data_IF_416309144201
#
_entry.id   IF_416309144201
#
_cell.length_a   1.000
_cell.length_b   1.000
_cell.length_c   1.000
_cell.angle_alpha   90.00
_cell.angle_beta   90.00
_cell.angle_gamma   90.00
#
_symmetry.space_group_name_H-M   'P 1'
#
loop_
_entity.id
_entity.type
_entity.pdbx_description
1 polymer ?
#
# COMPACT_ATOMS: atom_id res chain seq x y z
N UNK A 1 -18.39 -5.13 -30.63
CA UNK A 1 -17.54 -6.06 -29.79
C UNK A 1 -17.11 -6.06 -28.72
N UNK A 2 -17.23 -7.16 -28.09
CA UNK A 2 -16.99 -7.40 -26.85
C UNK A 2 -15.30 -7.71 -27.27
N UNK A 3 -14.66 -7.01 -26.36
CA UNK A 3 -12.77 -7.32 -26.15
C UNK A 3 -13.61 -8.61 -25.37
N UNK A 4 -12.72 -9.38 -25.78
CA UNK A 4 -12.23 -10.56 -25.21
C UNK A 4 -11.27 -10.04 -23.88
N UNK A 5 -11.87 -9.98 -22.60
CA UNK A 5 -11.03 -9.41 -21.51
C UNK A 5 -10.14 -10.91 -21.50
N UNK A 6 -8.64 -10.43 -22.10
CA UNK A 6 -7.67 -11.74 -22.01
C UNK A 6 -7.60 -11.48 -20.52
N UNK A 7 -7.88 -13.04 -19.75
CA UNK A 7 -7.54 -12.95 -18.60
C UNK A 7 -5.77 -13.10 -18.10
N UNK A 8 -5.37 -11.74 -18.14
CA UNK A 8 -3.91 -11.50 -17.89
C UNK A 8 -3.60 -12.63 -16.47
N UNK A 9 -2.87 -13.38 -16.39
CA UNK A 9 -1.87 -13.86 -14.99
C UNK A 9 -1.61 -12.68 -14.24
N UNK A 10 -1.88 -12.86 -12.92
CA UNK A 10 -1.06 -11.81 -11.61
C UNK A 10 0.48 -11.99 -12.33
N UNK A 11 1.41 -10.85 -12.86
CA UNK A 11 2.97 -11.15 -13.10
C UNK A 11 3.74 -11.97 -11.44
N UNK A 12 4.76 -12.43 -11.60
CA UNK A 12 5.22 -13.47 -10.73
C UNK A 12 5.80 -11.95 -9.58
N UNK A 13 6.35 -10.73 -10.14
CA UNK A 13 6.41 -9.46 -9.52
C UNK A 13 5.72 -8.43 -9.59
N UNK A 14 5.54 -7.47 -8.60
CA UNK A 14 4.65 -5.98 -9.27
C UNK A 14 5.36 -5.11 -8.12
N UNK A 15 5.30 -3.90 -8.74
CA UNK A 15 5.54 -2.77 -7.94
C UNK A 15 4.74 -2.55 -6.67
N UNK A 16 5.13 -1.97 -5.54
CA UNK A 16 3.94 -1.38 -4.44
C UNK A 16 4.75 0.10 -4.38
N UNK A 17 3.72 0.84 -4.22
CA UNK A 17 4.19 2.63 -3.79
C UNK A 17 3.66 2.42 -2.64
N UNK A 18 4.77 2.68 -1.41
CA UNK A 18 4.12 2.64 0.07
C UNK A 18 3.81 4.27 0.28
N UNK A 19 2.68 4.84 1.06
CA UNK A 19 2.64 6.09 1.14
C UNK A 19 2.21 5.86 2.90
N UNK A 20 3.42 7.07 4.09
CA UNK A 20 3.33 7.47 4.92
C UNK A 20 1.89 8.31 5.11
N UNK A 21 1.01 8.31 5.68
CA UNK A 21 0.09 9.29 6.09
C UNK A 21 0.08 9.88 7.16
N UNK A 22 -0.20 11.00 7.80
CA UNK A 22 -0.87 11.44 8.98
C UNK A 22 -2.15 11.65 9.54
N UNK A 23 -2.46 11.08 10.72
CA UNK A 23 -4.13 10.80 11.01
C UNK A 23 -4.92 9.84 11.07
N UNK A 24 -6.00 9.80 11.28
CA UNK A 24 -7.00 8.53 11.51
C UNK A 24 -7.09 8.07 10.26
N UNK A 25 -6.46 6.19 10.49
CA UNK A 25 -6.97 5.59 9.02
C UNK A 25 -8.35 5.67 8.57
N UNK A 26 -8.59 5.64 7.25
CA UNK A 26 -9.84 5.52 6.65
C UNK A 26 -10.44 7.36 6.49
N UNK A 27 -9.84 8.38 7.04
CA UNK A 27 -10.06 9.24 7.56
C UNK A 27 -9.88 10.38 6.23
N UNK A 28 -10.01 11.57 6.29
CA UNK A 28 -9.61 12.59 5.53
C UNK A 28 -7.91 12.71 5.03
N UNK A 29 -7.30 12.33 5.62
CA UNK A 29 -5.60 12.37 5.72
C UNK A 29 -5.19 13.32 4.11
N UNK A 30 -5.05 14.22 4.84
CA UNK A 30 -4.14 14.42 3.01
C UNK A 30 -3.03 14.62 3.12
N UNK A 31 -2.55 15.22 4.20
CA UNK A 31 -0.64 14.94 4.98
C UNK A 31 -0.29 13.60 4.67
N UNK A 32 1.24 13.89 3.79
CA UNK A 32 2.01 12.85 3.75
C UNK A 32 3.20 12.96 4.55
N UNK A 33 3.41 11.88 4.82
CA UNK A 33 4.94 11.99 5.36
C UNK A 33 6.30 11.84 4.58
N UNK A 34 6.96 12.63 3.91
CA UNK A 34 7.66 12.59 2.66
C UNK A 34 7.21 12.03 1.62
N UNK A 35 7.76 11.55 0.37
CA UNK A 35 7.19 11.11 -1.01
C UNK A 35 6.94 9.74 -0.88
N UNK A 36 6.11 9.16 -1.82
CA UNK A 36 5.89 8.10 -1.53
C UNK A 36 7.03 7.15 -2.17
N UNK A 37 7.24 5.52 -1.30
CA UNK A 37 8.35 5.15 -1.98
C UNK A 37 8.16 3.98 -2.67
N UNK A 38 8.26 3.83 -4.08
CA UNK A 38 8.73 2.53 -4.55
C UNK A 38 9.19 1.33 -4.46
N UNK A 39 8.79 -0.01 -4.38
CA UNK A 39 9.51 -1.32 -3.89
C UNK A 39 9.14 -2.24 -4.95
N UNK A 40 9.62 -3.43 -5.62
CA UNK A 40 8.99 -4.30 -6.20
C UNK A 40 8.93 -5.62 -5.51
N UNK A 41 7.99 -5.87 -5.06
CA UNK A 41 7.38 -7.20 -5.07
C UNK A 41 7.27 -8.42 -5.19
N UNK A 42 7.59 -9.76 -4.84
CA UNK A 42 6.96 -11.10 -5.54
C UNK A 42 5.82 -11.43 -4.98
N UNK A 43 4.76 -11.79 -6.07
CA UNK A 43 3.50 -12.48 -5.75
C UNK A 43 3.54 -13.64 -5.09
N UNK A 44 4.55 -14.41 -4.52
CA UNK A 44 5.38 -15.34 -3.72
C UNK A 44 5.07 -14.98 -2.41
N UNK A 45 5.36 -13.76 -2.07
CA UNK A 45 5.89 -13.01 -0.90
C UNK A 45 4.62 -13.10 0.56
N UNK A 46 4.86 -13.88 1.15
CA UNK A 46 3.69 -14.34 2.17
C UNK A 46 3.81 -12.66 3.23
N UNK A 47 2.36 -12.36 3.90
CA UNK A 47 1.87 -11.35 4.31
C UNK A 47 3.15 -10.82 5.42
N UNK A 48 3.89 -11.70 5.88
CA UNK A 48 4.42 -11.54 7.05
C UNK A 48 6.04 -10.36 6.55
N UNK A 49 5.96 -11.08 5.38
CA UNK A 49 7.49 -10.07 5.02
C UNK A 49 7.13 -8.74 4.08
N UNK A 50 5.63 -9.02 3.50
CA UNK A 50 5.16 -7.51 2.94
C UNK A 50 5.40 -6.58 3.91
N UNK A 51 4.54 -7.05 5.38
CA UNK A 51 4.26 -6.55 6.38
C UNK A 51 5.67 -5.96 6.75
N UNK A 52 6.73 -6.62 7.04
CA UNK A 52 8.02 -6.18 7.41
C UNK A 52 8.71 -5.24 6.64
N UNK A 53 8.96 -5.06 5.17
CA UNK A 53 8.95 -4.58 4.92
C UNK A 53 8.31 -3.20 4.80
N UNK A 54 7.03 -3.00 4.40
CA UNK A 54 6.79 -1.77 4.57
C UNK A 54 6.89 -0.91 5.65
N UNK A 55 7.06 -1.80 6.69
CA UNK A 55 7.55 -1.09 8.25
C UNK A 55 9.02 -0.16 8.41
N UNK A 56 9.73 -1.46 7.61
CA UNK A 56 10.99 -0.62 7.40
C UNK A 56 11.03 0.41 5.87
N UNK A 57 9.74 0.67 5.39
CA UNK A 57 10.40 1.70 4.51
C UNK A 57 9.30 3.28 5.00
N UNK A 58 8.42 2.20 5.83
CA UNK A 58 7.56 3.95 6.89
C UNK A 58 8.33 4.24 7.95
N UNK A 59 9.76 3.24 8.55
CA UNK A 59 10.44 4.05 9.60
C UNK A 59 11.82 4.91 8.91
N UNK A 60 11.85 4.50 7.82
CA UNK A 60 12.76 5.52 7.15
C UNK A 60 12.00 6.75 7.09
N UNK A 61 11.14 6.83 6.26
CA UNK A 61 10.53 8.22 6.02
C UNK A 61 10.18 8.27 7.09
N UNK A 62 9.93 8.12 8.11
CA UNK A 62 9.50 8.71 9.22
C UNK A 62 11.06 9.20 9.81
N UNK A 63 11.56 8.67 10.03
CA UNK A 63 12.95 9.06 10.40
C UNK A 63 13.65 10.55 9.77
N UNK A 64 13.78 10.34 7.98
CA UNK A 64 14.12 11.33 7.36
C UNK A 64 12.71 12.72 7.66
N UNK A 65 11.45 12.55 7.85
CA UNK A 65 11.01 13.65 8.58
C UNK A 65 11.36 13.88 9.87
N UNK A 66 11.60 13.38 10.56
CA UNK A 66 12.35 14.00 12.12
C UNK A 66 13.70 14.83 11.61
N UNK A 67 14.40 14.10 11.04
CA UNK A 67 15.97 14.77 10.04
C UNK A 67 15.79 16.39 9.89
N UNK A 68 14.39 16.70 9.43
CA UNK A 68 14.03 18.36 9.63
C UNK A 68 13.70 18.68 10.22
N UNK A 69 14.42 19.86 11.10
CA UNK A 69 14.10 20.56 12.21
C UNK A 69 12.56 21.33 12.64
N UNK A 70 12.47 21.69 11.28
CA UNK A 70 10.69 22.52 11.06
C UNK A 70 9.88 21.93 11.17
N UNK A 71 10.18 20.36 10.50
CA UNK A 71 8.66 19.42 10.89
C UNK A 71 8.42 19.00 12.53
N UNK A 72 7.36 18.72 12.60
CA UNK A 72 6.54 18.31 13.55
C UNK A 72 6.89 17.07 13.75
N UNK A 73 7.57 16.70 15.53
CA UNK A 73 7.42 15.16 15.34
C UNK A 73 6.39 14.34 15.52
N UNK A 74 6.41 12.83 14.76
CA UNK A 74 5.26 12.69 14.36
C UNK A 74 5.33 11.15 15.88
N UNK A 75 3.97 10.85 16.17
CA UNK A 75 3.74 9.67 17.05
C UNK A 75 3.99 8.46 16.31
N UNK A 76 5.19 7.76 16.22
CA UNK A 76 5.71 6.93 15.45
C UNK A 76 6.30 6.38 16.37
N UNK A 77 5.63 4.49 16.61
CA UNK A 77 6.19 3.54 17.47
C UNK A 77 6.39 2.37 16.57
N UNK A 78 7.63 2.34 16.31
CA UNK A 78 7.72 0.52 15.34
C UNK A 78 7.01 -0.11 15.87
N UNK A 79 6.26 -0.86 15.14
CA UNK A 79 5.08 -2.09 15.62
C UNK A 79 5.49 -2.98 16.72
N UNK A 80 4.58 -3.35 17.77
CA UNK A 80 5.25 -4.25 18.91
C UNK A 80 4.10 -5.06 18.47
N UNK A 81 4.44 -6.95 18.56
CA UNK A 81 4.38 -7.83 18.23
C UNK A 81 3.00 -8.25 18.59
N UNK A 82 2.07 -7.29 19.50
CA UNK A 82 1.16 -7.00 19.67
C UNK A 82 -0.08 -6.58 19.09
N UNK A 83 0.19 -5.52 18.54
CA UNK A 83 -0.29 -4.14 18.06
C UNK A 83 0.58 -3.76 16.57
N UNK A 84 0.43 -4.98 15.52
CA UNK A 84 1.11 -4.42 14.03
C UNK A 84 0.38 -3.28 13.74
N UNK A 85 1.12 -2.66 12.56
CA UNK A 85 0.57 -1.67 12.54
C UNK A 85 -0.20 -1.55 11.14
N UNK A 86 -1.23 -0.94 11.03
CA UNK A 86 -2.21 -1.67 9.81
C UNK A 86 -1.68 -0.97 8.46
N UNK A 87 -2.00 -1.92 7.61
CA UNK A 87 -1.74 -1.49 6.06
C UNK A 87 -2.77 -1.41 5.12
N UNK A 88 -3.04 -0.35 4.99
CA UNK A 88 -4.43 -0.12 4.08
C UNK A 88 -4.30 0.05 2.23
N UNK A 89 -4.66 -0.81 1.47
CA UNK A 89 -4.61 -0.93 0.13
C UNK A 89 -5.73 0.04 -0.80
N UNK A 90 -5.42 0.46 -1.98
CA UNK A 90 -6.43 1.15 -2.05
C UNK A 90 -6.55 0.21 -3.75
N UNK A 91 -7.90 -0.47 -3.59
CA UNK A 91 -8.56 -1.72 -4.54
C UNK A 91 -8.87 -1.17 -5.88
N UNK A 92 -8.99 0.26 -6.55
CA UNK A 92 -9.31 0.47 -7.40
C UNK A 92 -8.78 1.84 -7.75
N UNK A 93 -8.34 2.22 -9.43
CA UNK A 93 -8.32 3.68 -9.21
C UNK A 93 -8.78 4.77 -8.65
N UNK A 94 -10.44 4.70 -8.75
CA UNK A 94 -11.60 5.82 -7.88
C UNK A 94 -11.98 5.40 -6.98
N UNK A 95 -11.09 4.26 -6.17
CA UNK A 95 -11.60 4.02 -4.95
C UNK A 95 -11.39 5.38 -4.05
N UNK A 96 -12.17 5.69 -3.14
CA UNK A 96 -11.85 7.11 -1.81
C UNK A 96 -11.40 6.10 -0.66
N UNK A 97 -10.91 6.92 -0.19
CA UNK A 97 -10.05 7.08 1.02
C UNK A 97 -10.68 6.13 2.28
N UNK A 98 -12.07 6.39 2.26
CA UNK A 98 -12.88 6.03 2.99
C UNK A 98 -13.03 4.48 3.59
N UNK A 99 -12.87 3.94 1.61
CA UNK A 99 -13.26 2.42 1.39
C UNK A 99 -11.75 1.68 0.97
N UNK A 100 -10.45 2.28 1.63
CA UNK A 100 -9.76 1.36 1.15
C UNK A 100 -9.59 0.31 2.16
N UNK A 101 -8.90 -1.13 1.91
CA UNK A 101 -9.37 -2.42 2.68
C UNK A 101 -7.86 -2.70 3.42
N UNK A 102 -7.86 -2.84 4.78
CA UNK A 102 -6.83 -3.22 5.81
C UNK A 102 -6.41 -4.43 5.10
N UNK A 103 -4.98 -4.80 5.09
CA UNK A 103 -4.75 -5.91 4.73
C UNK A 103 -4.37 -6.63 6.28
N UNK A 104 -4.67 -7.89 5.62
CA UNK A 104 -4.15 -8.82 7.04
C UNK A 104 -3.82 -10.24 6.57
N UNK A 105 -3.40 -11.17 7.23
CA UNK A 105 -3.08 -11.95 6.85
C UNK A 105 -3.81 -13.49 6.08
N UNK A 106 -5.22 -13.32 6.50
CA UNK A 106 -6.31 -13.95 6.06
C UNK A 106 -6.94 -13.38 4.45
N UNK A 107 -6.74 -12.21 3.99
CA UNK A 107 -7.08 -11.60 3.01
C UNK A 107 -5.90 -11.06 2.17
N UNK A 108 -5.11 -11.25 2.34
CA UNK A 108 -3.85 -10.45 1.76
C UNK A 108 -4.15 -10.80 0.22
N UNK A 109 -3.89 -12.25 -0.14
CA UNK A 109 -3.66 -12.90 -1.25
C UNK A 109 -5.13 -12.71 -2.06
N UNK A 110 -6.03 -12.38 -1.99
CA UNK A 110 -7.77 -12.64 -2.05
C UNK A 110 -7.50 -11.01 -2.74
N UNK A 111 -6.98 -10.02 -2.12
CA UNK A 111 -7.14 -8.78 -1.57
C UNK A 111 -6.36 -8.52 -3.01
N UNK A 112 -4.79 -8.74 -3.04
CA UNK A 112 -3.98 -8.74 -4.01
C UNK A 112 -4.72 -9.21 -5.03
N UNK A 113 -5.47 -10.11 -5.55
CA UNK A 113 -5.49 -10.94 -6.77
C UNK A 113 -7.11 -9.60 -7.09
N UNK A 114 -8.26 -9.17 -6.34
CA UNK A 114 -9.06 -8.36 -6.45
C UNK A 114 -8.35 -7.08 -7.46
N UNK A 115 -7.34 -6.77 -6.48
CA UNK A 115 -6.65 -5.20 -7.35
C UNK A 115 -6.11 -5.37 -8.79
N UNK A 116 -5.71 -6.67 -8.95
CA UNK A 116 -4.92 -7.02 -9.93
C UNK A 116 -6.40 -7.19 -11.03
N UNK A 117 -7.00 -7.79 -11.01
CA UNK A 117 -8.50 -7.89 -11.26
C UNK A 117 -9.29 -6.38 -11.90
N UNK A 118 -9.29 -5.63 -10.69
CA UNK A 118 -9.53 -4.46 -11.25
C UNK A 118 -8.88 -3.55 -12.21
N UNK A 119 -7.80 -3.81 -11.81
CA UNK A 119 -6.86 -3.32 -13.24
C UNK A 119 -6.76 -3.70 -14.18
N UNK A 120 -7.60 -4.50 -14.49
CA UNK A 120 -7.50 -5.48 -15.76
C UNK A 120 -8.80 -4.62 -16.54
N UNK A 121 -9.64 -3.94 -15.77
CA UNK A 121 -11.02 -3.41 -16.25
C UNK A 121 -10.93 -2.07 -16.41
N UNK A 122 -9.11 -1.24 -16.61
CA UNK A 122 -8.94 -0.16 -17.01
C UNK A 122 -7.83 -0.28 -18.32
N UNK A 123 -8.03 0.43 -19.28
CA UNK A 123 -7.54 0.36 -20.73
C UNK A 123 -5.79 0.56 -20.50
N UNK A 124 -4.81 -0.17 -20.15
CA UNK A 124 -3.42 -0.72 -19.83
C UNK A 124 -3.08 -0.12 -18.65
N UNK A 125 -4.10 0.12 -17.39
CA UNK A 125 -3.46 -0.34 -15.83
C UNK A 125 -2.62 -1.57 -15.43
N UNK A 126 -3.23 -2.54 -16.04
CA UNK A 126 -2.05 -3.78 -15.69
C UNK A 126 -0.57 -3.57 -16.51
N UNK A 127 -0.35 -3.14 -17.79
CA UNK A 127 1.29 -2.52 -17.38
C UNK A 127 2.12 -1.83 -16.98
N UNK A 128 1.28 -0.53 -16.44
CA UNK A 128 1.26 0.40 -15.46
C UNK A 128 1.04 0.18 -13.48
N UNK A 129 0.66 -0.87 -13.50
CA UNK A 129 0.22 -1.78 -12.07
C UNK A 129 0.90 -1.07 -11.36
N UNK A 130 0.55 -0.80 -10.01
CA UNK A 130 1.22 -0.53 -8.74
C UNK A 130 0.83 -0.72 -7.53
N UNK A 131 0.52 -1.83 -6.80
CA UNK A 131 -0.18 -1.92 -5.24
C UNK A 131 -0.49 -0.79 -4.51
N UNK A 132 -0.90 0.45 -4.58
CA UNK A 132 -1.20 1.28 -3.39
C UNK A 132 -0.99 1.42 -1.98
N UNK A 133 -0.18 1.02 -1.35
CA UNK A 133 -0.12 0.61 -0.01
C UNK A 133 -0.02 2.11 0.87
N UNK A 134 -1.03 1.86 2.38
CA UNK A 134 -1.11 3.32 2.74
C UNK A 134 -0.69 3.30 4.55
N UNK A 135 0.15 3.31 4.84
CA UNK A 135 0.19 3.23 6.81
C UNK A 135 -0.01 4.75 7.24
N UNK A 136 -0.80 4.66 8.22
CA UNK A 136 -1.30 6.05 8.99
C UNK A 136 -0.44 6.11 10.40
N UNK A 137 -0.38 7.50 10.35
CA UNK A 137 1.00 7.76 11.97
C UNK A 137 0.24 8.81 12.51
#
# INVERSE_FOLDING_TARGET
>A
MQRERLNVEIPESFRCQVTTKVGAPLGKSRTSVGKPTEQTMSTATSFGVIHASVMDVVAAAVAEHHAVPTNTKLAWQPAAPATPNDIYVKTAANTTQDKYVKLTLQNYSDVLQQVWDNASKIRNAQASFKLLLFVYI
#
